data_IF_969839070346
#
_entry.id   IF_969839070346
#
_cell.length_a   1.000
_cell.length_b   1.000
_cell.length_c   1.000
_cell.angle_alpha   90.00
_cell.angle_beta   90.00
_cell.angle_gamma   90.00
#
_symmetry.space_group_name_H-M   'P 1'
#
loop_
_entity.id
_entity.type
_entity.pdbx_description
1 polymer ?
#
# COMPACT_ATOMS: atom_id res chain seq x y z
N UNK A 1 0.88 -17.98 1.36
CA UNK A 1 1.48 -17.38 0.40
C UNK A 1 1.43 -16.54 0.32
N UNK A 2 0.42 -15.38 0.29
CA UNK A 2 0.60 -14.16 0.40
C UNK A 2 1.15 -13.39 0.86
N UNK A 3 1.20 -13.48 2.22
CA UNK A 3 2.08 -13.33 3.52
C UNK A 3 3.17 -13.29 3.07
N UNK A 4 3.70 -14.26 2.22
CA UNK A 4 5.16 -14.81 2.32
C UNK A 4 5.49 -13.77 0.89
N UNK A 5 4.61 -13.56 -0.21
CA UNK A 5 4.83 -12.94 -1.33
C UNK A 5 4.77 -11.20 -1.07
N UNK A 6 4.07 -11.06 0.29
CA UNK A 6 4.43 -9.85 0.34
C UNK A 6 5.91 -9.77 1.40
N UNK A 7 6.76 -10.00 1.94
CA UNK A 7 7.58 -10.16 2.23
C UNK A 7 8.73 -10.15 1.08
N UNK A 8 8.53 -11.16 0.25
CA UNK A 8 9.85 -11.26 -0.89
C UNK A 8 9.52 -9.59 -2.31
N UNK A 9 8.35 -9.20 -2.12
CA UNK A 9 8.31 -7.30 -2.38
C UNK A 9 8.75 -6.67 -1.49
N UNK A 10 8.59 -7.03 0.46
CA UNK A 10 9.52 -5.32 0.20
C UNK A 10 10.69 -5.72 0.28
N UNK A 11 11.43 -6.72 -0.09
CA UNK A 11 12.84 -7.21 -0.16
C UNK A 11 13.45 -6.60 -1.87
N UNK A 12 12.06 -7.15 -2.38
CA UNK A 12 12.89 -6.48 -3.72
C UNK A 12 13.06 -4.84 -3.68
N UNK A 13 12.14 -4.53 -2.90
CA UNK A 13 11.91 -2.43 -2.69
C UNK A 13 13.37 -1.83 -2.44
N UNK A 14 13.81 -2.44 -1.01
CA UNK A 14 14.86 -2.02 -0.24
C UNK A 14 16.00 -1.68 -1.73
N UNK A 15 16.03 -2.67 -2.64
CA UNK A 15 17.36 -3.30 -3.46
C UNK A 15 17.02 -2.36 -4.90
N UNK A 16 15.84 -1.77 -5.02
CA UNK A 16 15.69 -1.32 -6.32
C UNK A 16 16.14 0.31 -6.49
N UNK A 17 16.43 0.90 -7.02
CA UNK A 17 16.96 2.35 -7.42
C UNK A 17 16.18 3.05 -8.06
N UNK A 18 16.05 2.76 -9.66
CA UNK A 18 15.17 2.99 -10.43
C UNK A 18 13.33 3.44 -10.08
N UNK A 19 12.98 5.42 -9.91
CA UNK A 19 11.52 5.41 -9.53
C UNK A 19 10.59 4.60 -10.02
N UNK A 20 10.74 4.15 -11.38
CA UNK A 20 10.14 3.96 -12.09
C UNK A 20 9.39 2.78 -11.74
N UNK A 21 10.71 1.27 -11.13
CA UNK A 21 10.42 0.27 -11.24
C UNK A 21 10.57 0.01 -9.58
N UNK A 22 10.53 1.30 -8.57
CA UNK A 22 10.21 1.53 -7.04
C UNK A 22 8.87 1.79 -7.06
N UNK A 23 8.11 2.44 -8.10
CA UNK A 23 6.44 2.63 -8.09
C UNK A 23 6.08 1.69 -8.52
N UNK A 24 6.15 0.05 -9.28
CA UNK A 24 5.73 -0.85 -10.35
C UNK A 24 5.82 -1.91 -8.75
N UNK A 25 6.79 -1.47 -7.71
CA UNK A 25 7.39 -2.59 -6.66
C UNK A 25 6.72 -2.64 -5.98
N UNK A 26 5.84 -0.74 -5.42
CA UNK A 26 4.78 -0.59 -4.48
C UNK A 26 3.64 -1.18 -4.75
N UNK A 27 3.01 -0.70 -6.15
CA UNK A 27 2.33 -1.45 -6.77
C UNK A 27 1.15 -3.06 -6.58
N UNK A 28 2.80 -3.56 -7.12
CA UNK A 28 2.80 -4.94 -6.66
C UNK A 28 2.11 -4.49 -5.20
N UNK A 29 3.11 -4.44 -4.23
CA UNK A 29 2.95 -5.01 -2.55
C UNK A 29 1.04 -4.17 -2.45
N UNK A 30 1.05 -3.25 -3.17
CA UNK A 30 -0.33 -2.56 -2.38
C UNK A 30 -1.63 -3.46 -2.63
N UNK A 31 -1.26 -4.16 -3.90
CA UNK A 31 -2.04 -5.40 -4.00
C UNK A 31 -2.28 -6.89 -3.32
N UNK A 32 -0.88 -7.00 -2.97
CA UNK A 32 -1.28 -8.16 -2.01
C UNK A 32 -1.70 -7.50 -0.52
N UNK A 33 -1.28 -6.51 -0.27
CA UNK A 33 -1.63 -6.08 0.86
C UNK A 33 -2.89 -5.97 1.10
N UNK A 34 -3.76 -5.71 -0.18
CA UNK A 34 -5.31 -5.22 -0.42
C UNK A 34 -5.70 -7.03 -0.19
N UNK A 35 -5.44 -7.55 -0.72
CA UNK A 35 -5.97 -9.02 -1.28
C UNK A 35 -5.75 -9.84 0.57
N UNK A 36 -4.46 -10.07 1.03
CA UNK A 36 -4.30 -10.21 2.78
C UNK A 36 -5.06 -9.61 3.34
N UNK A 37 -5.75 -8.45 3.49
CA UNK A 37 -6.02 -7.50 4.30
C UNK A 37 -8.06 -8.15 4.24
N UNK A 38 -8.13 -8.39 2.83
CA UNK A 38 -9.77 -8.70 2.22
C UNK A 38 -9.82 -10.35 2.62
N UNK A 39 -9.15 -11.17 3.32
CA UNK A 39 -8.98 -12.79 4.16
C UNK A 39 -9.16 -12.57 5.25
N UNK A 40 -8.59 -11.35 6.12
CA UNK A 40 -8.59 -11.39 7.54
C UNK A 40 -9.95 -10.96 7.96
N UNK A 41 -10.77 -9.80 7.06
CA UNK A 41 -11.85 -9.23 7.38
C UNK A 41 -13.05 -9.89 7.06
N UNK A 42 -14.20 -9.86 7.50
CA UNK A 42 -15.57 -10.24 7.06
C UNK A 42 -16.25 -9.80 6.05
N UNK A 43 -15.38 -8.14 6.17
CA UNK A 43 -15.89 -7.10 4.81
C UNK A 43 -14.92 -6.87 3.82
N UNK A 44 -14.91 -6.92 2.75
CA UNK A 44 -13.96 -6.30 2.16
C UNK A 44 -13.88 -4.37 1.67
N UNK A 45 -14.72 -3.98 2.37
CA UNK A 45 -14.83 -2.52 2.44
C UNK A 45 -13.18 -1.93 3.09
N UNK A 46 -12.97 -2.18 3.91
CA UNK A 46 -11.23 -1.97 4.51
C UNK A 46 -10.27 -2.12 3.77
N UNK A 47 -10.49 -2.84 2.51
CA UNK A 47 -9.41 -3.73 1.73
C UNK A 47 -9.44 -3.15 0.47
N UNK A 48 -11.16 -2.59 -0.13
CA UNK A 48 -11.31 -2.02 -0.62
C UNK A 48 -10.63 -0.17 -0.86
N UNK A 49 -11.07 0.25 0.57
CA UNK A 49 -10.51 1.70 0.45
C UNK A 49 -9.13 1.57 0.31
N UNK A 50 -8.40 0.71 1.44
CA UNK A 50 -6.60 0.40 1.46
C UNK A 50 -6.50 0.66 0.07
N UNK A 51 -6.97 0.10 -0.86
CA UNK A 51 -6.47 0.13 -2.22
C UNK A 51 -6.66 1.12 -3.11
N UNK A 52 -7.96 2.03 -2.63
CA UNK A 52 -7.78 3.25 -3.63
C UNK A 52 -6.59 4.29 -2.86
N UNK A 53 -6.77 4.10 -2.04
CA UNK A 53 -6.06 5.81 -0.92
C UNK A 53 -4.55 5.10 -1.91
N UNK A 54 -3.90 3.87 -1.71
CA UNK A 54 -2.39 3.72 -2.14
C UNK A 54 -2.34 4.06 -3.58
N UNK A 55 -3.25 3.15 -4.44
CA UNK A 55 -3.14 3.70 -6.09
C UNK A 55 -3.16 4.94 -6.44
N UNK A 56 -3.84 5.96 -5.95
CA UNK A 56 -4.19 7.57 -5.91
C UNK A 56 -2.77 8.24 -5.33
N UNK A 57 -2.05 7.61 -4.51
CA UNK A 57 -0.60 8.14 -3.70
C UNK A 57 0.17 7.91 -4.61
N UNK A 58 0.14 6.70 -5.07
CA UNK A 58 1.26 6.22 -6.20
C UNK A 58 1.17 6.76 -7.58
N UNK A 59 0.25 6.88 -8.20
CA UNK A 59 -0.15 7.83 -9.40
C UNK A 59 0.41 9.35 -9.23
N UNK A 60 0.09 10.18 -8.22
CA UNK A 60 0.70 11.51 -8.05
C UNK A 60 2.50 11.33 -7.76
N UNK A 61 2.91 10.25 -7.37
CA UNK A 61 4.56 10.07 -7.29
C UNK A 61 5.11 10.27 -8.97
N UNK A 62 4.47 9.15 -8.86
CA UNK A 62 4.60 8.59 -10.54
C UNK A 62 4.56 9.81 -11.76
N UNK A 63 3.41 10.71 -11.88
CA UNK A 63 4.01 12.07 -12.54
C UNK A 63 4.79 13.05 -12.40
N UNK A 64 5.30 12.85 -10.55
CA UNK A 64 5.91 13.94 -10.24
C UNK A 64 7.75 13.46 -10.44
N UNK A 65 7.74 12.40 -10.30
CA UNK A 65 8.77 11.53 -11.13
C UNK A 65 9.13 11.82 -12.30
N UNK A 66 7.95 11.59 -12.97
CA UNK A 66 8.59 11.75 -14.76
C UNK A 66 8.47 12.76 -14.96
N UNK A 67 8.06 13.73 -14.27
CA UNK A 67 8.58 15.25 -14.00
C UNK A 67 9.79 15.95 -14.17
N UNK A 68 10.31 14.96 -13.36
CA UNK A 68 11.73 15.26 -12.72
C UNK A 68 13.07 14.82 -13.58
N UNK A 69 12.69 13.69 -13.68
CA UNK A 69 13.87 13.01 -14.26
C UNK A 69 13.43 12.28 -16.19
N UNK A 70 14.28 13.16 -16.59
CA UNK A 70 14.36 12.69 -18.35
C UNK A 70 14.62 11.30 -18.33
N UNK A 71 13.58 10.22 -18.96
CA UNK A 71 14.43 8.58 -18.80
C UNK A 71 15.62 8.16 -18.95
N UNK A 72 15.97 7.93 -17.36
CA UNK A 72 17.44 7.61 -17.50
C UNK A 72 17.12 5.81 -18.09
N UNK A 73 18.34 5.80 -18.51
CA UNK A 73 18.12 4.06 -19.17
C UNK A 73 17.92 3.07 -17.90
N UNK A 74 16.56 2.20 -18.07
CA UNK A 74 16.47 1.26 -16.68
C UNK A 74 18.26 -0.11 -16.96
N UNK A 75 18.44 0.42 -15.35
CA UNK A 75 19.59 -0.71 -15.13
C UNK A 75 18.89 -1.83 -14.48
N UNK A 76 19.17 -2.41 -14.80
CA UNK A 76 18.13 -3.83 -13.87
C UNK A 76 19.60 -4.17 -12.57
N UNK A 77 18.92 -4.71 -11.42
CA UNK A 77 20.10 -5.29 -10.62
C UNK A 77 20.40 -6.62 -10.65
N UNK A 78 21.70 -6.47 -9.98
CA UNK A 78 23.15 -7.52 -10.05
C UNK A 78 22.02 -8.96 -9.92
N UNK A 79 22.64 -9.95 -11.01
CA UNK A 79 21.84 -11.15 -11.03
C UNK A 79 21.44 -12.26 -9.80
N UNK A 80 22.64 -11.74 -8.68
CA UNK A 80 22.42 -12.15 -7.36
C UNK A 80 21.63 -12.01 -6.54
N UNK A 81 21.53 -10.64 -7.06
CA UNK A 81 19.90 -10.11 -6.04
C UNK A 81 18.57 -10.62 -6.62
N UNK A 82 18.79 -10.71 -7.83
CA UNK A 82 17.58 -11.60 -8.77
C UNK A 82 17.07 -12.94 -8.05
N UNK A 83 18.46 -13.57 -8.11
CA UNK A 83 18.29 -15.15 -7.79
C UNK A 83 18.17 -14.84 -5.63
N UNK A 84 18.21 -14.49 -5.45
CA UNK A 84 17.88 -14.05 -3.70
C UNK A 84 16.56 -13.97 -3.79
N UNK A 85 15.68 -12.81 -4.56
CA UNK A 85 14.21 -12.58 -4.49
C UNK A 85 13.56 -13.68 -5.18
N UNK A 86 14.35 -14.84 -6.11
CA UNK A 86 13.11 -15.73 -6.47
C UNK A 86 13.39 -17.09 -5.67
N UNK A 87 14.48 -17.12 -4.48
CA UNK A 87 14.47 -18.23 -4.05
C UNK A 87 13.76 -17.53 -2.23
N UNK A 88 13.72 -16.23 -2.32
CA UNK A 88 12.55 -16.29 -1.14
C UNK A 88 10.56 -16.05 -1.46
N UNK A 89 11.10 -16.01 -2.54
CA UNK A 89 9.35 -16.48 -3.05
C UNK A 89 9.26 -18.19 -3.39
N UNK A 90 10.17 -18.70 -3.44
CA UNK A 90 10.12 -20.08 -3.28
C UNK A 90 9.96 -20.89 -2.21
N UNK A 91 10.33 -20.97 -1.06
CA UNK A 91 10.84 -20.58 0.35
C UNK A 91 8.78 -21.38 1.03
N UNK A 92 8.42 -20.34 1.13
CA UNK A 92 6.94 -20.07 1.41
C UNK A 92 6.10 -21.52 0.90
N UNK A 93 6.45 -21.83 -0.91
CA UNK A 93 5.78 -22.43 -1.12
C UNK A 93 5.81 -24.11 -0.97
N UNK A 94 6.60 -24.17 -0.38
CA UNK A 94 7.83 -25.55 -0.78
C UNK A 94 7.21 -25.84 1.10
N UNK A 95 6.56 -25.12 1.53
CA UNK A 95 6.32 -25.35 3.22
C UNK A 95 4.66 -25.38 3.20
N UNK A 96 4.02 -24.47 2.31
CA UNK A 96 2.80 -24.43 2.43
C UNK A 96 2.33 -26.04 1.93
N UNK A 97 2.88 -26.70 1.26
CA UNK A 97 2.19 -28.16 0.76
C UNK A 97 2.28 -29.23 1.36
N UNK A 98 3.24 -28.97 2.96
CA UNK A 98 2.69 -29.64 4.01
C UNK A 98 1.62 -29.69 4.88
N UNK A 99 1.23 -28.25 4.62
CA UNK A 99 0.36 -27.88 6.11
C UNK A 99 -1.66 -27.86 5.25
N UNK A 100 -1.72 -28.30 4.15
CA UNK A 100 -2.86 -28.21 3.44
C UNK A 100 -3.97 -29.39 4.02
N UNK A 101 -3.55 -30.32 5.47
CA UNK A 101 -4.24 -31.42 5.58
C UNK A 101 -4.97 -30.92 7.22
N UNK A 102 -4.30 -29.72 7.74
CA UNK A 102 -5.10 -29.28 8.98
C UNK A 102 -5.75 -28.69 9.41
N UNK A 103 -6.46 -27.67 8.44
CA UNK A 103 -7.49 -26.58 8.69
C UNK A 103 -8.64 -26.38 7.70
N UNK A 104 -9.15 -27.25 7.28
CA UNK A 104 -10.57 -27.00 6.59
C UNK A 104 -11.68 -27.43 7.43
N UNK A 105 -11.34 -27.26 8.54
CA UNK A 105 -12.77 -27.63 9.59
C UNK A 105 -13.58 -26.22 10.28
N UNK A 106 -13.15 -24.70 10.07
CA UNK A 106 -14.08 -23.96 10.41
C UNK A 106 -14.77 -23.03 9.25
N UNK A 107 -14.97 -23.59 8.56
CA UNK A 107 -16.20 -22.64 7.76
C UNK A 107 -17.43 -23.05 8.32
N UNK A 108 -18.23 -22.64 9.48
CA UNK A 108 -18.66 -22.54 10.48
C UNK A 108 -19.61 -21.09 10.41
N UNK A 109 -20.59 -20.66 9.55
CA UNK A 109 -21.32 -19.27 10.14
C UNK A 109 -20.93 -17.97 9.71
N UNK A 110 -20.55 -17.81 8.70
CA UNK A 110 -20.22 -16.18 8.17
C UNK A 110 -21.56 -16.04 7.57
N UNK A 111 -22.73 -16.16 8.52
CA UNK A 111 -23.16 -15.34 8.48
C UNK A 111 -23.02 -14.09 8.49
N UNK A 112 -23.67 -13.32 7.49
CA UNK A 112 -22.97 -11.34 7.75
C UNK A 112 -23.86 -11.08 8.70
N UNK A 113 -23.07 -10.95 9.57
CA UNK A 113 -23.06 -10.44 10.90
C UNK A 113 -23.20 -9.10 11.15
N UNK A 114 -24.77 -8.54 11.34
CA UNK A 114 -24.90 -6.96 11.44
C UNK A 114 -24.06 -6.37 11.83
N UNK A 115 -23.11 -6.70 12.94
CA UNK A 115 -21.90 -6.00 13.70
C UNK A 115 -20.78 -5.73 12.71
N UNK A 116 -20.44 -6.27 11.31
CA UNK A 116 -19.37 -5.96 10.45
C UNK A 116 -19.87 -4.45 10.04
N UNK A 117 -21.11 -3.91 9.85
CA UNK A 117 -21.57 -2.56 9.07
C UNK A 117 -21.39 -1.67 10.65
N UNK A 118 -21.77 -1.68 11.55
CA UNK A 118 -21.67 -1.23 13.05
C UNK A 118 -19.75 -0.81 13.21
N UNK A 119 -19.33 -1.32 12.43
CA UNK A 119 -17.31 -1.28 12.66
C UNK A 119 -17.07 0.38 11.81
N UNK A 120 -18.00 0.97 10.76
CA UNK A 120 -18.18 2.03 10.32
C UNK A 120 -18.31 2.99 11.05
N UNK A 121 -20.02 2.62 11.44
CA UNK A 121 -21.03 3.92 12.27
C UNK A 121 -20.19 4.19 13.27
N UNK A 122 -19.45 2.79 14.00
CA UNK A 122 -18.80 3.70 15.41
C UNK A 122 -17.81 4.70 15.72
N UNK A 123 -17.55 4.95 14.89
CA UNK A 123 -16.40 6.54 14.58
C UNK A 123 -17.77 7.85 14.86
N UNK A 124 -19.15 7.58 14.63
CA UNK A 124 -20.17 8.60 14.36
C UNK A 124 -20.83 8.67 15.67
N UNK A 125 -20.30 7.61 16.60
CA UNK A 125 -20.90 7.59 18.22
C UNK A 125 -20.15 8.21 18.96
N UNK A 126 -20.30 8.92 19.71
CA UNK A 126 -19.44 9.41 21.01
C UNK A 126 -18.91 8.01 21.85
N UNK A 127 -17.45 7.96 22.48
CA UNK A 127 -16.58 8.60 22.71
C UNK A 127 -15.62 8.63 20.62
N UNK A 128 -15.82 7.86 19.94
CA UNK A 128 -14.82 8.27 19.03
C UNK A 128 -15.26 9.15 18.12
N UNK A 129 -16.07 9.64 17.80
CA UNK A 129 -16.35 11.25 17.18
C UNK A 129 -15.32 11.83 17.34
N UNK A 130 -14.43 12.21 18.55
CA UNK A 130 -13.98 13.24 19.22
C UNK A 130 -12.50 13.00 18.20
N UNK A 131 -11.88 11.48 17.34
CA UNK A 131 -10.87 11.41 16.69
C UNK A 131 -11.51 11.67 15.44
N UNK A 132 -12.36 11.79 14.50
CA UNK A 132 -13.09 12.19 13.67
C UNK A 132 -12.96 13.74 13.71
N UNK A 133 -13.59 14.21 14.51
CA UNK A 133 -13.13 15.99 14.59
C UNK A 133 -11.46 16.26 14.63
N UNK A 134 -10.85 15.66 15.13
CA UNK A 134 -9.27 15.29 15.31
C UNK A 134 -8.67 15.31 13.76
N UNK A 135 -9.22 14.54 13.16
CA UNK A 135 -8.33 13.78 11.40
C UNK A 135 -9.15 15.18 11.03
N UNK A 136 -10.60 15.33 10.72
CA UNK A 136 -11.10 16.70 10.07
C UNK A 136 -10.28 17.96 10.06
N UNK A 137 -9.92 18.23 11.53
CA UNK A 137 -8.97 19.65 11.47
C UNK A 137 -7.56 19.22 11.27
N UNK A 138 -7.03 17.76 11.25
CA UNK A 138 -5.82 17.54 10.97
C UNK A 138 -5.80 17.63 9.22
N UNK A 139 -6.52 17.39 8.44
CA UNK A 139 -6.86 17.63 6.96
C UNK A 139 -6.47 19.12 6.44
N UNK A 140 -7.66 19.63 7.36
CA UNK A 140 -7.75 21.09 6.66
C UNK A 140 -6.49 21.65 7.07
N UNK A 141 -5.82 21.60 8.17
CA UNK A 141 -4.36 22.00 8.29
C UNK A 141 -3.21 21.96 7.44
N UNK A 142 -3.36 20.26 7.03
CA UNK A 142 -2.34 19.93 6.10
C UNK A 142 -2.39 20.83 4.60
N UNK A 143 -4.32 20.82 4.31
CA UNK A 143 -4.13 21.58 3.27
C UNK A 143 -3.81 22.93 3.20
N UNK A 144 -3.78 23.58 4.01
CA UNK A 144 -3.58 25.30 4.25
C UNK A 144 -2.15 25.10 4.27
N UNK A 145 -0.94 24.34 4.93
CA UNK A 145 0.25 24.26 4.63
C UNK A 145 0.29 24.06 3.21
N UNK A 146 0.06 22.80 2.37
CA UNK A 146 0.48 22.61 1.71
C UNK A 146 0.31 23.95 0.04
N UNK A 147 -0.76 24.75 0.38
CA UNK A 147 -1.35 25.46 -0.32
C UNK A 147 0.03 26.62 0.07
N UNK A 148 0.46 27.18 1.71
CA UNK A 148 1.44 27.92 1.64
C UNK A 148 2.86 27.86 0.83
N UNK A 149 3.10 26.17 1.45
CA UNK A 149 4.35 26.02 0.32
C UNK A 149 4.36 25.96 -1.09
N UNK A 150 3.72 25.56 -1.60
CA UNK A 150 3.60 25.55 -3.10
C UNK A 150 3.61 27.26 -3.18
N UNK A 151 3.10 27.92 -2.61
CA UNK A 151 3.07 29.87 -3.06
C UNK A 151 4.45 30.31 -2.93
N UNK A 152 5.62 29.48 -2.32
CA UNK A 152 7.02 29.88 -1.62
C UNK A 152 7.79 30.08 -3.11
N UNK A 153 7.77 29.94 -4.54
CA UNK A 153 8.36 29.77 -5.23
C UNK A 153 7.91 31.15 -6.85
N UNK A 154 8.42 32.07 -6.30
CA UNK A 154 8.19 33.16 -7.39
C UNK A 154 8.88 34.57 -7.67
N UNK A 155 10.14 34.20 -7.23
CA UNK A 155 11.26 34.38 -7.36
C UNK A 155 12.03 33.94 -8.67
N UNK A 156 11.96 34.94 -9.32
CA UNK A 156 12.38 35.31 -10.70
C UNK A 156 12.92 33.99 -11.82
N UNK A 157 12.37 33.18 -12.75
CA UNK A 157 13.14 32.20 -13.09
C UNK A 157 13.86 33.14 -14.42
N UNK A 158 14.70 34.22 -14.43
CA UNK A 158 15.48 34.83 -15.29
C UNK A 158 17.19 34.51 -14.65
N UNK A 159 17.06 33.56 -15.34
CA UNK A 159 19.28 33.53 -15.25
C UNK A 159 19.55 34.55 -15.03
N UNK A 160 20.32 35.13 -14.41
CA UNK A 160 21.91 35.73 -14.98
C UNK A 160 22.72 34.38 -15.15
#
# INVERSE_FOLDING_TARGET
MLLSLSWSLSATFLMITHPLALGAVLMGQTIIIALTCSLFNMTAWFSYILFLIMVGGMLIMFIYMTSVASNEKFKLPNNKIIAGVIMLMTLPALLSCQENFIKNTNVQDTFINPFNLISLTKYYIFPMNQTLMFLMIYLLFVLIASVKIAKIKNSSLRKK
#
